data_IF_699298547172
#
_entry.id   IF_699298547172
#
_cell.length_a   1.000
_cell.length_b   1.000
_cell.length_c   1.000
_cell.angle_alpha   90.00
_cell.angle_beta   90.00
_cell.angle_gamma   90.00
#
_symmetry.space_group_name_H-M   'P 1'
#
loop_
_entity.id
_entity.type
_entity.pdbx_description
1 polymer ?
#
# COMPACT_ATOMS: atom_id res chain seq x y z
N UNK A 1 -14.02 -6.05 12.80
CA UNK A 1 -14.48 -6.13 11.24
C UNK A 1 -13.16 -5.43 10.81
N UNK A 2 -12.82 -6.21 9.92
CA UNK A 2 -11.69 -4.91 8.85
C UNK A 2 -12.40 -4.41 7.96
N UNK A 3 -12.52 -3.23 7.62
CA UNK A 3 -12.52 -2.57 6.92
C UNK A 3 -11.73 -2.11 5.33
N UNK A 4 -11.92 -2.46 4.66
CA UNK A 4 -11.37 -2.86 2.96
C UNK A 4 -11.55 -1.66 2.21
N UNK A 5 -10.64 -1.23 1.44
CA UNK A 5 -11.23 0.07 0.61
C UNK A 5 -10.46 -0.44 -0.59
N UNK A 6 -11.00 -0.48 -1.76
CA UNK A 6 -10.21 -0.27 -3.45
C UNK A 6 -10.36 0.74 -4.21
N UNK A 7 -9.05 1.26 -4.46
CA UNK A 7 -9.03 2.44 -5.01
C UNK A 7 -7.64 2.86 -6.47
N UNK A 8 -7.19 3.31 -6.85
CA UNK A 8 -6.74 4.03 -8.19
C UNK A 8 -5.45 4.93 -8.15
N UNK A 9 -4.56 4.46 -8.18
CA UNK A 9 -3.62 5.86 -8.04
C UNK A 9 -2.42 5.88 -9.00
N UNK A 10 -2.12 6.98 -10.23
CA UNK A 10 -1.45 6.48 -11.05
C UNK A 10 -1.75 5.51 -12.34
N UNK A 11 -3.02 4.93 -12.09
CA UNK A 11 -3.62 4.17 -13.11
C UNK A 11 -3.14 2.99 -12.18
N UNK A 12 -2.39 2.75 -11.42
CA UNK A 12 -2.05 1.29 -10.60
C UNK A 12 -3.36 0.97 -9.32
N UNK A 13 -4.44 0.20 -9.54
CA UNK A 13 -5.29 -0.34 -8.56
C UNK A 13 -4.53 -0.85 -7.52
N UNK A 14 -5.35 -1.07 -6.68
CA UNK A 14 -4.46 -1.20 -4.74
C UNK A 14 -5.92 -1.26 -3.66
N UNK A 15 -5.52 -1.86 -2.77
CA UNK A 15 -6.79 -1.63 -1.85
C UNK A 15 -6.08 -1.56 -0.33
N UNK A 16 -6.31 -0.54 0.42
CA UNK A 16 -6.15 -0.54 1.80
C UNK A 16 -7.14 -1.78 2.97
N UNK A 17 -6.52 -1.82 3.80
CA UNK A 17 -7.42 -2.41 5.03
C UNK A 17 -6.93 -1.93 6.31
N UNK A 18 -7.65 -1.59 7.33
CA UNK A 18 -7.28 -1.16 8.62
C UNK A 18 -7.86 -3.34 9.65
N UNK A 19 -6.45 -3.29 10.14
CA UNK A 19 -6.85 -4.56 10.61
C UNK A 19 -6.73 -4.26 12.32
N UNK A 20 -7.93 -4.68 12.88
CA UNK A 20 -7.61 -4.73 14.57
C UNK A 20 -6.79 -5.85 14.83
N UNK A 21 -5.63 -4.85 16.00
CA UNK A 21 -4.87 -5.53 17.08
C UNK A 21 -4.62 -5.17 17.95
N UNK A 22 -4.16 -5.75 19.23
CA UNK A 22 -4.42 -5.59 20.54
C UNK A 22 -3.81 -4.12 21.06
N UNK A 23 -4.29 -3.35 21.17
CA UNK A 23 -4.10 -2.05 21.73
C UNK A 23 -4.65 -0.90 20.29
N UNK A 24 -4.89 -1.61 19.19
CA UNK A 24 -5.24 -0.46 17.88
C UNK A 24 -5.37 -1.27 16.50
N UNK A 25 -5.19 -0.35 15.59
CA UNK A 25 -5.29 -0.91 14.17
C UNK A 25 -4.49 -0.58 13.19
N UNK A 26 -4.12 -1.62 12.86
CA UNK A 26 -2.52 -1.48 11.65
C UNK A 26 -3.35 -0.95 9.95
N UNK A 27 -2.64 0.11 10.03
CA UNK A 27 -3.17 -0.11 8.25
C UNK A 27 -2.30 -0.79 7.14
N UNK A 28 -2.74 -1.67 5.98
CA UNK A 28 -2.52 -2.13 5.16
C UNK A 28 -2.63 -1.89 4.07
N UNK A 29 -1.94 -1.65 2.85
CA UNK A 29 -2.14 -2.06 1.67
C UNK A 29 -1.89 -3.14 1.03
N UNK A 30 -2.51 -3.36 -0.41
CA UNK A 30 -2.07 -4.39 -1.05
C UNK A 30 -2.04 -3.72 -2.73
N UNK A 31 -1.18 -4.12 -3.70
CA UNK A 31 -1.65 -3.71 -4.89
C UNK A 31 -2.16 -4.59 -5.54
N UNK A 32 -3.00 -4.78 -6.66
CA UNK A 32 -3.47 -5.26 -7.26
C UNK A 32 -3.24 -5.75 -8.91
N UNK A 33 -2.46 -4.85 -9.45
CA UNK A 33 -1.83 -5.21 -10.78
C UNK A 33 -0.63 -6.13 -10.94
N UNK A 34 -0.29 -6.80 -11.10
CA UNK A 34 0.33 -8.11 -11.00
C UNK A 34 1.69 -7.86 -11.53
N UNK A 35 1.70 -7.03 -12.91
CA UNK A 35 2.86 -6.27 -12.95
C UNK A 35 3.65 -5.49 -12.87
N UNK A 36 2.86 -4.68 -11.88
CA UNK A 36 3.49 -3.76 -10.69
C UNK A 36 3.85 -4.28 -9.26
N UNK A 37 3.06 -5.28 -8.64
CA UNK A 37 3.13 -5.96 -7.82
C UNK A 37 4.41 -6.47 -7.54
N UNK A 38 5.39 -7.13 -8.42
CA UNK A 38 6.80 -7.87 -8.35
C UNK A 38 7.35 -6.23 -8.19
N UNK A 39 7.19 -5.03 -8.92
CA UNK A 39 8.18 -4.16 -8.63
C UNK A 39 8.16 -3.27 -7.55
N UNK A 40 6.87 -3.37 -7.11
CA UNK A 40 6.53 -2.99 -5.76
C UNK A 40 7.18 -3.63 -4.80
N UNK A 41 8.60 -3.61 -4.39
CA UNK A 41 8.65 -4.85 -3.32
C UNK A 41 7.87 -5.04 -2.35
N UNK A 42 8.21 -6.83 -2.14
CA UNK A 42 7.35 -7.74 -1.27
C UNK A 42 8.22 -6.58 0.19
N UNK A 43 8.81 -5.91 0.12
CA UNK A 43 9.62 -5.14 1.28
C UNK A 43 9.63 -3.88 1.10
N UNK A 44 9.03 -2.92 0.38
CA UNK A 44 8.97 -1.43 0.35
C UNK A 44 7.90 -1.18 1.59
N UNK A 45 7.81 -1.94 2.74
CA UNK A 45 7.87 -1.87 3.74
C UNK A 45 8.40 -0.81 4.76
N UNK A 46 8.20 0.53 4.65
CA UNK A 46 7.44 1.58 5.68
C UNK A 46 7.44 1.04 6.47
N UNK A 47 8.19 -0.23 7.64
CA UNK A 47 7.92 -0.60 8.66
C UNK A 47 9.11 -0.08 9.64
N UNK A 48 7.98 1.28 10.53
CA UNK A 48 8.06 0.94 11.90
C UNK A 48 7.88 0.11 12.41
N UNK A 49 8.52 -1.15 12.67
CA UNK A 49 8.41 -1.98 13.75
C UNK A 49 7.33 -1.67 15.29
N UNK A 50 6.19 -2.19 15.10
CA UNK A 50 4.67 -2.05 16.06
C UNK A 50 4.56 -0.76 16.08
N UNK A 51 5.17 0.32 15.75
CA UNK A 51 4.83 1.67 16.33
C UNK A 51 3.47 2.68 14.84
N UNK A 52 3.30 1.55 14.31
CA UNK A 52 2.03 2.40 13.04
C UNK A 52 0.91 1.89 13.65
N UNK A 53 0.63 1.70 15.11
CA UNK A 53 -0.32 1.70 16.10
C UNK A 53 -1.78 2.61 15.76
N UNK A 54 -2.72 2.59 15.14
CA UNK A 54 -3.32 3.83 15.27
C UNK A 54 -4.25 3.69 16.22
N UNK A 55 -5.08 4.39 17.18
CA UNK A 55 -6.42 4.69 17.79
C UNK A 55 -7.81 4.18 16.93
N UNK A 56 -7.70 4.68 15.96
CA UNK A 56 -8.84 4.48 15.00
C UNK A 56 -8.45 3.93 13.69
N UNK A 57 -9.92 3.10 13.06
CA UNK A 57 -9.46 2.11 11.89
C UNK A 57 -9.24 3.31 10.61
N UNK A 58 -9.62 4.66 10.89
CA UNK A 58 -10.20 5.16 10.01
C UNK A 58 -8.42 6.28 9.68
N UNK A 59 -7.59 6.59 10.69
CA UNK A 59 -6.39 6.51 10.39
C UNK A 59 -5.56 6.06 10.09
N UNK A 60 -5.48 4.72 10.64
CA UNK A 60 -4.86 3.09 10.10
C UNK A 60 -5.25 3.07 8.74
N UNK A 61 -6.60 3.45 8.50
CA UNK A 61 -6.66 3.36 6.87
C UNK A 61 -6.12 4.77 5.72
N UNK A 62 -6.06 5.79 6.30
CA UNK A 62 -5.39 6.84 5.73
C UNK A 62 -3.71 7.32 5.47
N UNK A 63 -3.50 6.57 6.62
CA UNK A 63 -1.67 6.23 6.38
C UNK A 63 -0.85 5.02 5.55
N UNK A 64 -2.22 3.88 5.41
CA UNK A 64 -1.92 2.71 4.08
C UNK A 64 -2.34 3.25 2.82
N UNK A 65 -3.60 4.30 2.58
CA UNK A 65 -3.45 5.19 1.45
C UNK A 65 -2.17 5.75 1.39
N UNK A 66 -1.85 6.55 2.00
CA UNK A 66 -0.36 7.40 1.78
C UNK A 66 0.93 6.85 1.95
N UNK A 67 1.01 5.07 2.38
CA UNK A 67 1.97 4.60 1.83
C UNK A 67 1.95 4.07 0.72
N UNK A 68 0.51 3.49 -0.24
CA UNK A 68 0.67 2.73 -1.38
C UNK A 68 0.87 3.69 -2.12
N UNK A 69 0.41 5.67 -1.79
CA UNK A 69 0.55 5.99 -3.07
C UNK A 69 1.79 6.41 -3.59
N UNK A 70 3.02 6.53 -1.91
CA UNK A 70 4.13 6.57 -2.28
C UNK A 70 4.93 5.42 -2.74
N UNK A 71 4.37 4.37 -2.56
CA UNK A 71 4.58 3.13 -3.26
C UNK A 71 4.40 3.02 -4.90
N UNK A 72 3.64 3.40 -5.15
CA UNK A 72 3.29 3.74 -6.54
C UNK A 72 3.62 4.80 -7.18
N UNK A 73 4.20 5.81 -6.62
CA UNK A 73 4.86 6.70 -7.18
C UNK A 73 6.46 6.45 -7.50
N UNK A 74 7.23 5.60 -6.23
CA UNK A 74 8.34 4.89 -6.68
C UNK A 74 8.40 3.88 -8.44
N UNK A 75 6.86 3.28 -8.92
CA UNK A 75 7.30 2.32 -10.04
C UNK A 75 7.33 3.59 -11.04
N UNK A 76 8.48 2.98 -12.02
CA UNK A 76 9.48 3.63 -12.61
C UNK A 76 8.02 3.56 -13.94
N UNK A 77 7.47 4.71 -14.63
CA UNK A 77 6.62 4.56 -16.01
C UNK A 77 6.98 3.89 -16.69
N UNK A 78 5.87 2.56 -17.15
CA UNK A 78 6.35 2.00 -17.84
C UNK A 78 6.70 2.76 -19.47
N UNK A 79 7.78 2.21 -19.69
CA UNK A 79 8.44 3.27 -20.68
C UNK A 79 8.21 2.01 -21.71
N UNK A 80 7.61 1.98 -22.89
CA UNK A 80 7.37 1.20 -23.95
C UNK A 80 7.85 1.30 -24.94
N UNK A 81 9.22 1.08 -24.64
CA UNK A 81 10.34 1.29 -25.25
C UNK A 81 12.13 0.70 -24.64
N UNK A 82 12.61 0.64 -23.85
CA UNK A 82 13.36 0.05 -22.59
C UNK A 82 13.47 -1.29 -23.30
N UNK A 83 14.78 -2.27 -23.62
CA UNK A 83 15.00 -3.39 -24.21
C UNK A 83 15.74 -3.73 -22.87
N UNK A 84 14.74 -4.89 -22.28
CA UNK A 84 15.29 -5.70 -21.25
C UNK A 84 16.70 -5.92 -20.97
N UNK A 85 17.52 -5.52 -20.10
CA UNK A 85 18.70 -5.68 -19.71
C UNK A 85 19.19 -7.40 -19.59
#
# INVERSE_FOLDING_TARGET
MSEAIADVHLGVRFTVEAVPRSGGFEGRFAILDAAVADRVGRDDSYRPTTDNLWATAQEALTYATEAAHHAIEGIPAFDKGAPGS
#
